data_IF_499329630843
#
_entry.id   IF_499329630843
#
_cell.length_a   1.000
_cell.length_b   1.000
_cell.length_c   1.000
_cell.angle_alpha   90.00
_cell.angle_beta   90.00
_cell.angle_gamma   90.00
#
_symmetry.space_group_name_H-M   'P 1'
#
loop_
_entity.id
_entity.type
_entity.pdbx_description
1 polymer ?
#
# COMPACT_ATOMS: atom_id res chain seq x y z
N UNK A 1 13.75 2.74 -4.27
CA UNK A 1 13.52 1.67 -3.18
C UNK A 1 12.87 2.50 -2.56
N UNK A 2 11.82 0.98 -1.55
CA UNK A 2 10.44 1.08 -1.06
C UNK A 2 10.99 0.91 0.34
N UNK A 3 10.79 1.99 1.36
CA UNK A 3 11.36 2.01 2.88
C UNK A 3 10.22 1.38 3.23
N UNK A 4 10.33 0.83 4.44
CA UNK A 4 8.88 0.21 5.31
C UNK A 4 9.63 0.67 6.46
N UNK A 5 8.91 1.93 7.33
CA UNK A 5 8.99 2.30 8.72
C UNK A 5 8.07 0.73 9.45
N UNK A 6 8.74 0.82 10.57
CA UNK A 6 8.10 -0.13 11.65
C UNK A 6 6.63 0.34 11.45
N UNK A 7 5.86 1.04 11.64
CA UNK A 7 4.47 1.74 12.06
C UNK A 7 3.60 1.22 11.18
N UNK A 8 4.54 1.04 10.12
CA UNK A 8 3.70 1.18 8.67
C UNK A 8 3.78 -0.65 8.46
N UNK A 9 4.89 -1.53 8.79
CA UNK A 9 4.36 -3.15 8.77
C UNK A 9 3.22 -3.15 9.68
N UNK A 10 3.32 -2.43 10.87
CA UNK A 10 2.50 -2.66 11.68
C UNK A 10 0.92 -3.00 11.21
N UNK A 11 0.65 -1.73 10.40
CA UNK A 11 -0.48 -0.94 9.78
C UNK A 11 -0.75 -2.58 8.80
N UNK A 12 0.34 -2.67 8.18
CA UNK A 12 0.32 -3.62 6.93
C UNK A 12 -0.48 -4.70 7.51
N UNK A 13 0.31 -5.43 8.68
CA UNK A 13 -0.21 -6.43 9.10
C UNK A 13 -1.47 -6.32 9.79
N UNK A 14 -2.02 -5.71 10.57
CA UNK A 14 -3.58 -5.25 10.71
C UNK A 14 -4.37 -5.25 9.90
N UNK A 15 -4.19 -4.88 8.42
CA UNK A 15 -4.62 -4.24 7.13
C UNK A 15 -5.04 -5.69 6.40
N UNK A 16 -3.87 -6.75 6.42
CA UNK A 16 -3.68 -8.09 5.94
C UNK A 16 -3.00 -7.69 4.43
N UNK A 17 -2.08 -6.54 4.81
CA UNK A 17 -1.14 -5.94 3.31
C UNK A 17 0.11 -6.49 3.50
N UNK A 18 0.60 -7.30 2.62
CA UNK A 18 2.24 -8.00 2.38
C UNK A 18 3.35 -7.20 1.44
N UNK A 19 4.08 -7.11 2.10
CA UNK A 19 5.19 -6.25 1.20
C UNK A 19 5.46 -5.98 -0.61
N UNK A 20 4.98 -7.43 -0.91
CA UNK A 20 4.57 -7.61 -1.97
C UNK A 20 3.85 -6.56 -2.95
N UNK A 21 2.60 -7.01 -2.20
CA UNK A 21 1.51 -6.23 -2.14
C UNK A 21 1.24 -5.14 -2.25
N UNK A 22 2.13 -4.37 -1.64
CA UNK A 22 2.52 -3.08 -1.44
C UNK A 22 3.65 -2.33 -2.72
N UNK A 23 4.42 -3.19 -2.74
CA UNK A 23 5.48 -2.79 -4.11
C UNK A 23 4.81 -2.78 -5.23
N UNK A 24 4.06 -4.08 -5.82
CA UNK A 24 3.19 -3.99 -6.59
C UNK A 24 1.99 -2.82 -7.07
N UNK A 25 1.87 -2.30 -5.86
CA UNK A 25 1.00 -1.37 -5.94
C UNK A 25 1.47 0.45 -5.92
N UNK A 26 2.50 0.80 -5.79
CA UNK A 26 3.22 1.16 -5.71
C UNK A 26 3.57 0.91 -7.38
N UNK A 27 4.01 0.11 -7.31
CA UNK A 27 4.96 -0.10 -9.02
C UNK A 27 3.81 0.14 -10.25
N UNK A 28 2.32 -0.04 -9.51
CA UNK A 28 1.64 0.02 -10.79
C UNK A 28 1.10 1.70 -11.40
N UNK A 29 0.68 2.15 -12.70
CA UNK A 29 0.61 3.44 -12.78
C UNK A 29 -0.51 4.14 -12.09
N UNK A 30 -1.35 3.61 -11.64
CA UNK A 30 -2.58 3.91 -11.14
C UNK A 30 -1.48 4.81 -9.72
N UNK A 31 -1.70 6.42 -10.06
CA UNK A 31 -1.10 7.34 -8.43
C UNK A 31 -1.78 8.28 -8.83
N UNK A 32 -2.08 8.88 -7.46
CA UNK A 32 -2.89 10.14 -7.40
C UNK A 32 -2.09 11.06 -6.41
N UNK A 33 -2.33 12.61 -6.32
CA UNK A 33 -1.80 13.19 -5.17
C UNK A 33 -2.37 13.11 -4.31
N UNK A 34 -1.25 13.09 -3.15
CA UNK A 34 -2.22 13.40 -1.70
C UNK A 34 -1.71 14.65 -1.32
N UNK A 35 -1.53 15.55 0.20
CA UNK A 35 -1.50 16.64 0.37
C UNK A 35 0.11 16.45 0.74
N UNK A 36 0.88 17.76 0.41
CA UNK A 36 2.30 17.76 0.48
C UNK A 36 2.45 17.62 -0.53
N UNK A 37 4.22 16.60 -0.42
CA UNK A 37 4.68 16.18 -1.13
C UNK A 37 4.25 14.46 -1.02
N UNK A 38 3.25 14.43 -0.57
CA UNK A 38 2.72 12.85 -0.62
C UNK A 38 1.87 12.13 -1.81
N UNK A 39 2.15 10.95 -2.50
CA UNK A 39 1.58 10.16 -3.37
C UNK A 39 0.75 8.99 -3.22
N UNK A 40 -0.53 9.18 -3.71
CA UNK A 40 -1.26 8.03 -3.20
C UNK A 40 -1.00 6.59 -4.35
N UNK A 41 -1.39 5.40 -3.91
CA UNK A 41 -1.11 4.55 -5.05
C UNK A 41 -2.64 4.00 -4.54
N UNK A 42 -2.84 3.17 -6.08
CA UNK A 42 -3.95 2.49 -5.50
C UNK A 42 -4.17 1.01 -6.63
N UNK A 43 -4.36 -0.23 -5.81
CA UNK A 43 -4.47 -1.28 -7.13
C UNK A 43 -5.27 -2.44 -6.26
N UNK A 44 -5.85 -3.30 -7.24
CA UNK A 44 -7.15 -4.04 -6.66
C UNK A 44 -5.88 -5.02 -7.49
N UNK A 45 -6.58 -6.39 -6.53
CA UNK A 45 -6.06 -7.58 -7.03
C UNK A 45 -7.20 -8.58 -6.35
N UNK A 46 -7.00 -9.71 -7.43
CA UNK A 46 -7.73 -10.87 -7.55
C UNK A 46 -7.21 -11.92 -5.78
N UNK A 47 -8.02 -11.91 -4.94
CA UNK A 47 -7.94 -12.24 -3.73
C UNK A 47 -8.89 -13.95 -3.84
N UNK A 48 -9.93 -14.02 -3.58
CA UNK A 48 -10.61 -15.40 -3.71
C UNK A 48 -10.08 -16.05 -2.38
N UNK A 49 -10.42 -15.23 -1.27
CA UNK A 49 -10.17 -15.90 -0.11
C UNK A 49 -10.63 -15.51 1.25
N UNK A 50 -10.51 -16.16 2.56
CA UNK A 50 -11.21 -15.40 3.69
C UNK A 50 -10.15 -14.39 4.23
N UNK A 51 -10.35 -13.36 4.97
CA UNK A 51 -10.22 -12.59 5.45
C UNK A 51 -10.94 -12.24 7.15
N UNK A 52 -10.59 -12.38 8.40
CA UNK A 52 -11.21 -12.33 9.21
C UNK A 52 -12.56 -13.10 9.28
N UNK A 53 -12.71 -14.44 8.82
CA UNK A 53 -13.44 -14.93 8.64
C UNK A 53 -14.52 -14.75 7.99
N UNK A 54 -14.36 -13.79 6.75
CA UNK A 54 -15.46 -13.88 5.76
C UNK A 54 -14.87 -13.61 4.06
N UNK A 55 -15.02 -14.36 3.39
CA UNK A 55 -14.76 -14.47 1.81
C UNK A 55 -15.33 -13.26 1.05
N UNK A 56 -13.44 -13.03 0.14
CA UNK A 56 -13.58 -11.99 -0.35
C UNK A 56 -13.12 -12.12 -1.85
N UNK A 57 -14.08 -12.01 -2.76
CA UNK A 57 -13.12 -12.42 -4.17
C UNK A 57 -11.96 -11.17 -4.63
N UNK A 58 -12.24 -10.03 -3.98
CA UNK A 58 -11.10 -8.88 -4.45
C UNK A 58 -10.73 -8.16 -3.14
N UNK A 59 -9.41 -7.56 -3.50
CA UNK A 59 -8.84 -6.86 -2.57
C UNK A 59 -8.28 -5.33 -3.24
N UNK A 60 -8.73 -4.42 -2.83
CA UNK A 60 -8.13 -3.28 -3.21
C UNK A 60 -7.14 -2.51 -2.04
N UNK A 61 -5.93 -2.01 -2.53
CA UNK A 61 -5.09 -1.26 -1.17
C UNK A 61 -4.66 -0.34 -2.02
N UNK A 62 -4.62 0.91 -1.33
CA UNK A 62 -4.62 2.34 -1.30
C UNK A 62 -3.10 2.45 -0.70
N UNK A 63 -1.96 2.93 -1.10
CA UNK A 63 -0.55 2.91 -0.09
C UNK A 63 -0.07 4.96 -0.71
N UNK A 64 -0.10 5.17 0.83
CA UNK A 64 0.35 6.59 0.81
C UNK A 64 1.84 6.51 0.82
N UNK A 65 2.62 7.76 0.49
CA UNK A 65 4.02 7.24 0.39
C UNK A 65 4.45 8.28 0.03
N UNK A 66 5.10 9.22 1.05
CA UNK A 66 5.92 10.36 0.52
C UNK A 66 7.65 10.04 -0.14
N UNK A 67 8.41 10.98 -0.66
CA UNK A 67 9.83 10.89 -1.24
C UNK A 67 10.54 10.78 -0.26
N UNK A 68 11.77 10.06 -0.65
CA UNK A 68 13.00 9.75 0.71
C UNK A 68 14.25 9.63 -0.37
N UNK A 69 14.97 9.20 0.07
CA UNK A 69 16.32 9.46 0.01
C UNK A 69 17.49 10.53 -0.47
N UNK A 70 18.19 10.75 -1.09
CA UNK A 70 19.06 11.78 -1.16
C UNK A 70 18.78 12.64 -2.16
N UNK A 71 18.36 11.63 -3.40
CA UNK A 71 18.16 12.69 -4.28
C UNK A 71 16.18 12.46 -4.95
N UNK A 72 15.25 11.77 -3.56
CA UNK A 72 14.01 11.81 -3.39
C UNK A 72 13.82 10.95 -4.62
N UNK A 73 14.32 9.48 -4.88
CA UNK A 73 14.26 8.37 -5.77
C UNK A 73 13.53 7.20 -5.05
N UNK A 74 13.35 7.75 -3.18
CA UNK A 74 12.67 6.68 -2.36
C UNK A 74 11.53 6.92 -2.12
N UNK A 75 10.87 5.84 -2.29
CA UNK A 75 9.19 6.15 -1.61
C UNK A 75 9.32 5.58 -0.13
N UNK A 76 8.75 6.45 0.57
CA UNK A 76 8.24 5.92 2.56
C UNK A 76 7.49 5.77 2.33
N UNK A 77 6.88 4.72 2.96
CA UNK A 77 5.84 4.12 3.30
C UNK A 77 4.93 5.06 4.41
N UNK A 78 3.89 5.72 4.42
CA UNK A 78 3.28 6.33 5.52
C UNK A 78 2.11 5.74 5.85
N UNK A 79 1.30 5.04 5.12
CA UNK A 79 0.07 4.62 5.43
C UNK A 79 -0.41 3.61 4.39
N UNK A 80 -1.04 2.26 4.40
CA UNK A 80 -1.64 1.57 3.96
C UNK A 80 -2.89 1.37 4.21
N UNK A 81 -3.95 1.39 3.88
CA UNK A 81 -5.61 0.96 3.50
C UNK A 81 -6.11 -0.12 2.70
N UNK A 82 -6.82 -1.30 2.86
CA UNK A 82 -6.91 -2.63 2.59
C UNK A 82 -8.50 -2.31 2.59
N UNK A 83 -8.61 -2.39 1.00
CA UNK A 83 -10.68 -2.98 1.41
C UNK A 83 -10.47 -4.73 0.45
N UNK A 84 -11.30 -5.03 1.51
CA UNK A 84 -12.36 -6.34 0.90
C UNK A 84 -13.26 -6.41 0.44
N UNK A 85 -14.02 -6.56 -0.68
CA UNK A 85 -15.08 -7.30 -1.46
C UNK A 85 -15.05 -8.20 -2.22
#
# INVERSE_FOLDING_TARGET
>A
MIVFPEHALERMEERGASRQEVRRTVWEEESFPDRQDRMGFRFEFEFGAEWNGTYYEKKELTVYAAPGGEDGSDWIIVTVISRFY
#
